data_IF_422472363255
#
_entry.id   IF_422472363255
#
_cell.length_a   1.000
_cell.length_b   1.000
_cell.length_c   1.000
_cell.angle_alpha   90.00
_cell.angle_beta   90.00
_cell.angle_gamma   90.00
#
_symmetry.space_group_name_H-M   'P 1'
#
loop_
_entity.id
_entity.type
_entity.pdbx_description
1 polymer ?
#
# COMPACT_ATOMS: atom_id res chain seq x y z
N UNK A 1 5.97 6.38 9.72
CA UNK A 1 5.01 6.14 9.60
C UNK A 1 4.14 7.00 8.18
N UNK A 2 3.79 7.07 7.07
CA UNK A 2 2.24 7.52 6.75
C UNK A 2 1.05 7.22 7.51
N UNK A 3 0.42 8.62 7.43
CA UNK A 3 -0.93 8.25 8.24
C UNK A 3 -2.15 8.12 7.18
N UNK A 4 -2.39 7.35 6.01
CA UNK A 4 -3.37 6.84 5.89
C UNK A 4 -4.94 7.72 6.05
N UNK A 5 -5.56 8.82 5.51
CA UNK A 5 -6.11 10.02 5.82
C UNK A 5 -7.51 10.15 4.75
N UNK A 6 -8.02 8.47 4.25
CA UNK A 6 -9.04 9.22 3.73
C UNK A 6 -9.78 10.24 3.88
N UNK A 7 -10.41 10.72 2.59
CA UNK A 7 -10.59 11.58 2.74
C UNK A 7 -11.95 11.72 1.52
N UNK A 8 -13.48 11.72 2.79
CA UNK A 8 -14.71 11.50 1.37
C UNK A 8 -14.74 12.71 0.17
N UNK A 9 -15.15 12.49 -0.87
CA UNK A 9 -14.97 13.74 -1.33
C UNK A 9 -16.84 14.14 -1.55
N UNK A 10 -16.91 15.06 -0.82
CA UNK A 10 -18.30 15.80 -1.14
C UNK A 10 -18.38 16.39 -3.05
N UNK A 11 -19.11 16.13 -3.60
CA UNK A 11 -18.94 16.72 -4.85
C UNK A 11 -20.35 17.58 -4.76
N UNK A 12 -20.32 18.92 -4.83
CA UNK A 12 -21.69 19.54 -4.75
C UNK A 12 -22.08 19.65 -5.78
N UNK A 13 -23.18 19.37 -5.87
CA UNK A 13 -24.99 19.83 -6.98
C UNK A 13 -24.88 20.78 -7.91
N UNK A 14 -24.69 20.11 -9.58
CA UNK A 14 -25.01 20.97 -10.28
C UNK A 14 -26.60 20.22 -11.01
N UNK A 15 -27.71 21.04 -11.27
CA UNK A 15 -29.15 20.67 -11.76
C UNK A 15 -29.08 20.60 -13.15
N UNK A 16 -28.82 19.90 -13.80
CA UNK A 16 -29.77 19.38 -15.44
C UNK A 16 -30.64 19.10 -15.55
N UNK A 17 -31.91 20.05 -16.09
CA UNK A 17 -33.64 19.23 -16.72
C UNK A 17 -33.42 19.26 -17.93
N UNK A 18 -34.35 17.73 -18.21
CA UNK A 18 -34.09 17.53 -19.36
C UNK A 18 -35.67 17.63 -20.43
N UNK A 19 -35.82 19.19 -20.64
CA UNK A 19 -37.42 19.10 -21.43
C UNK A 19 -37.52 18.34 -22.80
N UNK A 20 -38.74 17.17 -22.45
CA UNK A 20 -39.26 16.85 -23.39
C UNK A 20 -40.82 17.27 -23.26
N UNK A 21 -40.53 17.65 -25.15
CA UNK A 21 -41.91 18.07 -25.47
C UNK A 21 -42.86 17.14 -26.56
N UNK A 22 -43.77 17.41 -26.22
CA UNK A 22 -45.07 16.73 -26.61
C UNK A 22 -45.23 16.55 -27.90
N UNK A 23 -46.11 15.47 -28.08
CA UNK A 23 -47.91 15.70 -29.34
C UNK A 23 -48.31 14.42 -28.27
N UNK A 24 -49.41 14.63 -27.88
CA UNK A 24 -50.76 14.44 -28.45
C UNK A 24 -51.55 13.11 -28.84
N UNK A 25 -51.95 12.38 -28.39
CA UNK A 25 -53.56 12.32 -28.18
C UNK A 25 -53.91 11.66 -29.96
N UNK A 26 -55.19 10.78 -29.55
CA UNK A 26 -56.61 11.23 -28.29
C UNK A 26 -57.33 9.44 -28.07
N UNK A 27 -57.75 9.68 -27.55
CA UNK A 27 -59.24 9.17 -26.87
C UNK A 27 -59.75 7.70 -27.31
N UNK A 28 -59.91 6.33 -26.82
CA UNK A 28 -60.86 5.59 -26.15
C UNK A 28 -62.31 6.23 -26.98
N UNK A 29 -63.41 5.21 -26.67
CA UNK A 29 -63.31 3.85 -25.73
C UNK A 29 -63.99 2.63 -26.82
N UNK A 30 -64.42 1.46 -26.39
CA UNK A 30 -64.98 0.71 -25.75
C UNK A 30 -65.84 -1.08 -25.30
N UNK A 31 -65.89 -1.09 -24.25
CA UNK A 31 -67.02 -2.06 -24.12
C UNK A 31 -66.63 -3.72 -24.00
N UNK A 32 -67.09 -4.48 -22.83
CA UNK A 32 -67.90 -5.66 -23.18
C UNK A 32 -67.51 -7.20 -23.41
N UNK A 33 -66.22 -7.49 -22.39
CA UNK A 33 -66.49 -8.87 -21.40
C UNK A 33 -67.80 -9.49 -21.80
N UNK A 34 -67.43 -10.79 -22.42
CA UNK A 34 -69.05 -12.30 -21.44
C UNK A 34 -67.69 -12.91 -21.41
N UNK A 35 -68.31 -14.33 -21.11
CA UNK A 35 -68.02 -15.33 -20.13
C UNK A 35 -67.77 -16.86 -20.59
N UNK A 36 -67.29 -17.79 -20.07
CA UNK A 36 -67.45 -19.21 -20.04
C UNK A 36 -66.99 -20.19 -21.08
N UNK A 37 -66.61 -21.14 -21.31
CA UNK A 37 -66.91 -22.11 -21.74
C UNK A 37 -65.71 -23.14 -21.29
N UNK A 38 -66.14 -24.49 -20.77
CA UNK A 38 -65.03 -25.16 -19.79
C UNK A 38 -65.25 -26.92 -20.79
N UNK A 39 -64.04 -27.14 -20.93
CA UNK A 39 -64.03 -28.95 -21.43
C UNK A 39 -62.36 -29.07 -21.70
N UNK A 40 -61.54 -29.76 -21.00
CA UNK A 40 -60.88 -30.92 -21.15
C UNK A 40 -59.84 -30.71 -22.41
N UNK A 41 -58.09 -30.37 -21.62
CA UNK A 41 -57.04 -31.47 -22.41
C UNK A 41 -56.28 -31.54 -20.97
N UNK A 42 -55.79 -32.78 -20.57
CA UNK A 42 -55.04 -32.91 -19.97
C UNK A 42 -53.74 -33.25 -20.43
N UNK A 43 -52.92 -32.58 -20.60
CA UNK A 43 -51.50 -33.02 -20.49
C UNK A 43 -50.74 -32.48 -19.40
N UNK A 44 -50.02 -33.70 -19.46
CA UNK A 44 -48.78 -33.84 -18.39
C UNK A 44 -47.52 -33.00 -18.00
N UNK A 45 -48.27 -31.40 -17.56
CA UNK A 45 -47.54 -30.53 -17.26
C UNK A 45 -46.46 -31.09 -15.73
N UNK A 46 -45.93 -32.54 -15.76
CA UNK A 46 -45.08 -32.50 -14.50
C UNK A 46 -43.51 -32.01 -15.03
N UNK A 47 -43.30 -31.02 -15.31
CA UNK A 47 -41.99 -30.69 -15.60
C UNK A 47 -41.54 -29.92 -13.67
N UNK A 48 -40.44 -30.81 -13.78
CA UNK A 48 -39.91 -30.89 -11.92
C UNK A 48 -40.30 -29.77 -11.42
N UNK A 49 -40.69 -29.35 -10.14
CA UNK A 49 -39.90 -28.64 -9.65
C UNK A 49 -39.69 -29.38 -8.56
N UNK A 50 -38.12 -29.43 -9.08
CA UNK A 50 -36.75 -29.76 -8.32
C UNK A 50 -37.04 -28.42 -7.44
N UNK A 51 -36.83 -28.76 -6.20
CA UNK A 51 -36.50 -27.56 -4.57
C UNK A 51 -35.24 -27.27 -5.49
N UNK A 52 -34.93 -25.77 -5.53
CA UNK A 52 -33.96 -25.58 -5.84
C UNK A 52 -32.95 -25.35 -4.12
N UNK A 53 -32.31 -26.09 -3.88
CA UNK A 53 -31.77 -26.59 -2.39
C UNK A 53 -30.48 -25.99 -2.24
N UNK A 54 -30.55 -24.54 -2.41
CA UNK A 54 -30.03 -23.33 -2.17
C UNK A 54 -28.69 -23.73 -0.86
N UNK A 55 -27.76 -24.78 -0.73
CA UNK A 55 -26.68 -25.02 0.07
C UNK A 55 -26.18 -23.79 0.43
N UNK A 56 -27.42 -22.53 1.05
CA UNK A 56 -26.56 -21.35 2.23
C UNK A 56 -25.95 -22.22 3.21
N UNK A 57 -24.19 -22.40 3.01
CA UNK A 57 -23.56 -22.70 4.11
C UNK A 57 -23.61 -21.09 4.79
N UNK A 58 -24.49 -21.00 6.10
CA UNK A 58 -24.51 -19.88 7.21
C UNK A 58 -23.10 -19.63 7.57
N UNK A 59 -22.60 -19.10 7.13
CA UNK A 59 -20.92 -18.67 7.59
C UNK A 59 -20.99 -18.18 9.10
N UNK A 60 -19.95 -19.24 9.61
CA UNK A 60 -20.22 -19.07 11.14
C UNK A 60 -19.45 -18.17 11.32
N UNK A 61 -19.99 -16.93 11.42
CA UNK A 61 -19.68 -15.89 11.97
C UNK A 61 -18.87 -15.68 13.89
N UNK A 62 -19.28 -17.26 14.36
CA UNK A 62 -19.29 -17.28 16.00
C UNK A 62 -17.32 -17.81 16.07
N UNK A 63 -16.44 -17.64 15.36
CA UNK A 63 -15.08 -18.11 15.65
C UNK A 63 -14.64 -17.40 16.63
N UNK A 64 -14.32 -18.26 17.63
CA UNK A 64 -13.83 -17.57 19.18
C UNK A 64 -12.89 -16.32 19.65
N UNK A 65 -13.03 -15.45 19.45
CA UNK A 65 -11.64 -14.22 19.73
C UNK A 65 -10.76 -14.85 19.98
N UNK A 66 -9.75 -15.61 19.60
CA UNK A 66 -8.22 -15.49 20.39
C UNK A 66 -7.56 -14.37 20.14
N UNK A 67 -7.60 -13.33 21.57
CA UNK A 67 -6.67 -12.58 21.71
C UNK A 67 -5.26 -12.47 21.29
N UNK A 68 -4.60 -12.17 20.60
CA UNK A 68 -3.55 -11.77 20.01
C UNK A 68 -2.21 -10.48 20.17
N UNK A 69 -1.42 -10.62 21.11
CA UNK A 69 -0.87 -9.87 21.04
C UNK A 69 -0.02 -9.28 19.73
N UNK A 70 0.19 -7.94 19.34
CA UNK A 70 0.36 -7.46 17.86
C UNK A 70 1.74 -6.54 18.11
N UNK A 71 2.52 -7.37 16.94
CA UNK A 71 3.91 -6.28 17.02
C UNK A 71 4.49 -5.35 15.80
N UNK A 72 4.36 -4.53 15.83
CA UNK A 72 4.88 -3.91 14.59
C UNK A 72 6.13 -2.90 14.83
N UNK A 73 7.36 -3.67 14.39
CA UNK A 73 8.32 -3.01 14.12
C UNK A 73 9.45 -2.95 12.96
N UNK A 74 9.53 -1.90 12.30
CA UNK A 74 10.51 -1.66 11.04
C UNK A 74 11.14 -0.91 11.11
N UNK A 75 12.56 -1.20 11.41
CA UNK A 75 13.24 -0.97 11.83
C UNK A 75 13.92 0.03 10.40
N UNK A 76 14.63 1.11 10.41
CA UNK A 76 14.80 2.73 9.87
C UNK A 76 16.57 2.97 9.73
N UNK A 77 17.20 3.51 8.94
CA UNK A 77 18.63 3.57 8.79
C UNK A 77 18.79 4.73 10.18
N UNK A 78 18.10 5.49 10.83
CA UNK A 78 17.90 6.60 11.98
C UNK A 78 18.47 6.07 13.37
N UNK A 79 18.51 7.21 13.92
CA UNK A 79 18.84 7.06 15.47
C UNK A 79 17.96 6.77 16.70
N UNK A 80 16.35 6.39 16.33
CA UNK A 80 15.72 6.37 16.90
C UNK A 80 14.68 5.31 16.36
N UNK A 81 14.56 4.02 16.95
CA UNK A 81 13.69 3.10 16.32
C UNK A 81 12.05 3.49 17.01
N UNK A 82 10.98 3.17 16.09
CA UNK A 82 9.84 3.47 16.91
C UNK A 82 8.78 1.99 16.50
N UNK A 83 8.26 1.63 17.77
CA UNK A 83 7.91 -0.28 17.39
C UNK A 83 5.97 0.06 18.08
N UNK A 84 5.33 0.03 17.51
CA UNK A 84 4.10 -0.57 18.13
C UNK A 84 3.18 -1.74 18.67
N UNK A 85 2.68 -1.79 19.97
CA UNK A 85 2.59 -3.18 20.69
C UNK A 85 1.28 -2.80 21.24
N UNK A 86 0.43 -3.72 20.37
CA UNK A 86 -1.14 -3.99 21.29
C UNK A 86 -2.04 -5.01 21.18
N UNK A 87 -3.29 -5.50 21.34
CA UNK A 87 -3.67 -6.34 21.45
C UNK A 87 -4.23 -6.22 19.92
N UNK A 88 -5.03 -7.25 19.54
CA UNK A 88 -5.88 -7.28 18.32
C UNK A 88 -7.10 -6.74 18.34
N UNK A 89 -8.24 -6.59 17.74
CA UNK A 89 -9.20 -6.20 17.78
C UNK A 89 -10.53 -6.91 17.38
N UNK A 90 -11.31 -7.57 18.26
CA UNK A 90 -12.37 -8.44 18.25
C UNK A 90 -13.31 -7.77 16.77
N UNK A 91 -13.77 -8.59 15.98
CA UNK A 91 -14.63 -8.24 14.76
C UNK A 91 -16.21 -7.21 15.40
N UNK A 92 -15.99 -5.83 14.78
CA UNK A 92 -16.90 -5.19 15.00
C UNK A 92 -16.74 -3.56 16.06
N UNK A 93 -15.79 -4.04 16.77
CA UNK A 93 -14.80 -2.97 17.63
C UNK A 93 -13.68 -1.92 17.04
N UNK A 94 -13.22 -1.13 17.70
CA UNK A 94 -12.50 -0.04 16.47
C UNK A 94 -11.16 0.35 17.49
N UNK A 95 -10.96 0.05 18.51
CA UNK A 95 -9.87 0.53 19.51
C UNK A 95 -9.14 -0.75 19.35
N UNK A 96 -7.62 -0.41 19.35
CA UNK A 96 -6.54 -1.67 19.48
C UNK A 96 -6.46 -1.01 21.48
N UNK A 97 -6.45 -2.30 21.79
CA UNK A 97 -5.82 -1.89 23.85
C UNK A 97 -4.99 -1.82 23.95
N UNK A 98 -3.98 -1.26 24.95
CA UNK A 98 -2.83 -0.65 25.08
C UNK A 98 -1.70 -1.20 26.31
N UNK A 99 -0.97 -2.14 25.11
CA UNK A 99 -0.09 -2.81 26.42
C UNK A 99 1.18 -2.13 26.37
N UNK A 100 1.18 -1.98 28.19
CA UNK A 100 2.02 -1.09 28.94
C UNK A 100 3.28 -1.88 29.77
N UNK A 101 3.01 -3.30 30.58
CA UNK A 101 3.47 -3.90 30.86
C UNK A 101 4.12 -5.18 29.83
N UNK A 102 5.34 -5.07 29.43
CA UNK A 102 6.04 -5.48 28.66
C UNK A 102 7.86 -5.63 28.76
N UNK A 103 8.19 -6.86 28.19
CA UNK A 103 9.76 -6.70 28.12
C UNK A 103 9.90 -6.92 26.78
N UNK A 104 10.47 -5.55 25.96
CA UNK A 104 10.89 -5.67 24.45
C UNK A 104 11.92 -5.47 24.46
N UNK A 105 12.83 -6.12 23.49
CA UNK A 105 14.32 -6.42 23.68
C UNK A 105 14.43 -6.55 21.92
N UNK A 106 15.80 -5.81 21.29
CA UNK A 106 16.36 -5.79 20.37
C UNK A 106 17.67 -6.49 20.53
N UNK A 107 18.12 -7.41 19.43
CA UNK A 107 19.37 -8.13 19.43
C UNK A 107 19.63 -7.72 18.44
N UNK A 108 21.28 -7.66 18.18
CA UNK A 108 22.59 -7.61 16.87
C UNK A 108 22.80 -8.56 16.83
N UNK A 109 22.49 -9.58 15.83
CA UNK A 109 23.11 -11.33 16.44
C UNK A 109 22.37 -11.56 18.05
N UNK A 110 23.45 -12.25 18.20
CA UNK A 110 23.09 -12.79 19.96
C UNK A 110 23.39 -11.76 20.62
N UNK A 111 23.49 -10.50 20.77
CA UNK A 111 23.99 -8.94 21.73
C UNK A 111 22.87 -8.62 21.86
N UNK A 112 22.51 -8.48 23.00
CA UNK A 112 21.30 -7.70 23.48
C UNK A 112 22.13 -5.66 23.26
N UNK A 113 21.39 -5.20 22.02
CA UNK A 113 21.61 -3.90 21.97
C UNK A 113 20.78 -2.37 22.51
N UNK A 114 19.57 -3.40 23.14
CA UNK A 114 18.65 -2.42 23.84
C UNK A 114 17.02 -2.99 24.01
N UNK A 115 16.35 -1.86 24.81
CA UNK A 115 15.48 -2.67 25.68
C UNK A 115 14.68 -1.19 25.06
N UNK A 116 13.22 -1.89 24.65
CA UNK A 116 11.82 -0.20 24.07
C UNK A 116 11.98 -0.25 25.46
N UNK A 117 11.45 1.31 25.36
CA UNK A 117 10.62 1.97 26.63
C UNK A 117 9.02 2.94 26.47
N UNK A 118 7.83 2.43 26.77
CA UNK A 118 6.72 2.73 26.24
C UNK A 118 6.93 4.17 26.75
N UNK A 119 6.08 5.02 25.73
CA UNK A 119 6.21 6.09 25.32
C UNK A 119 5.04 6.89 25.98
N UNK A 120 3.61 6.35 24.81
CA UNK A 120 2.37 6.70 24.90
C UNK A 120 1.84 5.61 24.02
N UNK A 121 0.10 5.09 24.19
CA UNK A 121 -0.21 4.38 23.98
C UNK A 121 0.31 3.24 23.40
N UNK A 122 0.00 2.44 22.31
CA UNK A 122 0.33 1.84 21.79
C UNK A 122 2.01 1.77 21.06
N UNK A 123 3.00 3.09 21.78
CA UNK A 123 4.17 3.10 21.00
C UNK A 123 5.32 3.35 21.93
N UNK A 124 6.12 2.66 21.20
CA UNK A 124 7.66 2.28 22.52
C UNK A 124 8.75 3.04 21.54
N UNK A 125 9.54 2.77 22.19
CA UNK A 125 10.93 3.86 21.80
C UNK A 125 12.05 2.72 21.70
N UNK A 126 13.23 3.14 21.28
CA UNK A 126 14.12 2.71 21.30
C UNK A 126 15.84 3.68 20.79
N UNK A 127 16.52 4.71 21.39
CA UNK A 127 17.37 5.10 20.60
C UNK A 127 18.70 4.28 20.79
N UNK A 128 18.53 3.46 19.37
CA UNK A 128 19.25 2.82 18.15
C UNK A 128 19.54 3.05 17.35
N UNK A 129 20.75 3.09 16.18
CA UNK A 129 20.95 2.97 14.48
C UNK A 129 21.42 1.51 14.28
N UNK A 130 20.21 0.42 13.57
CA UNK A 130 20.78 -0.35 13.16
C UNK A 130 22.32 0.10 11.75
N UNK A 131 22.71 -0.89 11.95
CA UNK A 131 24.09 -1.24 10.80
C UNK A 131 23.44 -2.04 9.42
N UNK A 132 23.92 -1.71 8.72
CA UNK A 132 23.21 -2.06 7.08
C UNK A 132 24.24 -3.01 7.09
N UNK A 133 23.22 -4.61 6.10
CA UNK A 133 24.21 -6.24 6.17
C UNK A 133 23.69 -6.85 7.72
N UNK A 134 23.42 -6.41 9.15
CA UNK A 134 23.34 -6.83 10.02
C UNK A 134 22.12 -7.57 10.53
N UNK A 135 21.62 -8.60 10.89
CA UNK A 135 20.89 -9.40 11.45
C UNK A 135 20.41 -9.03 12.77
N UNK A 136 19.29 -8.55 12.55
CA UNK A 136 18.88 -8.52 14.06
C UNK A 136 17.25 -9.09 14.33
N UNK A 137 17.29 -9.65 15.72
CA UNK A 137 16.42 -10.16 16.78
C UNK A 137 15.41 -9.59 17.78
N UNK A 138 14.09 -9.64 17.39
CA UNK A 138 13.23 -8.69 18.44
C UNK A 138 12.96 -10.17 18.95
N UNK A 139 12.62 -9.49 20.34
CA UNK A 139 11.84 -10.70 21.72
C UNK A 139 11.16 -9.29 22.65
N UNK A 140 10.02 -9.94 22.15
CA UNK A 140 8.61 -9.20 23.07
C UNK A 140 8.23 -10.39 24.35
N UNK A 141 8.12 -9.98 25.55
CA UNK A 141 7.37 -10.41 26.57
C UNK A 141 5.98 -9.91 27.04
N UNK A 142 4.72 -10.83 26.99
CA UNK A 142 3.87 -9.68 27.48
C UNK A 142 3.16 -10.83 28.83
N UNK A 143 2.99 -10.14 29.88
CA UNK A 143 2.40 -11.26 30.85
C UNK A 143 1.22 -12.39 30.25
N UNK A 144 1.23 -12.95 30.73
CA UNK A 144 -0.07 -13.86 29.81
C UNK A 144 -0.42 -14.70 28.54
N UNK A 145 0.96 -13.85 27.90
CA UNK A 145 1.30 -14.62 26.57
C UNK A 145 2.23 -15.05 26.41
N UNK A 146 2.60 -16.26 24.93
CA UNK A 146 3.93 -17.10 25.17
C UNK A 146 4.90 -15.65 24.60
N UNK A 147 6.14 -16.83 24.37
CA UNK A 147 7.78 -15.83 24.05
C UNK A 147 7.34 -15.29 22.37
N UNK A 148 6.95 -14.10 22.12
CA UNK A 148 7.13 -13.81 21.12
C UNK A 148 8.45 -13.22 20.56
N UNK A 149 8.62 -13.98 19.25
CA UNK A 149 9.99 -13.28 18.36
C UNK A 149 9.89 -13.43 16.72
N UNK A 150 10.85 -12.35 16.44
CA UNK A 150 10.85 -12.62 15.19
C UNK A 150 12.21 -12.30 14.81
N UNK A 151 12.54 -12.22 13.61
CA UNK A 151 14.00 -11.96 13.34
C UNK A 151 13.68 -10.84 11.12
N UNK A 152 15.10 -10.06 11.29
CA UNK A 152 15.00 -9.41 9.89
C UNK A 152 16.77 -9.11 9.49
N UNK A 153 16.91 -8.68 8.50
CA UNK A 153 18.10 -8.27 8.38
C UNK A 153 17.97 -6.87 7.58
N UNK A 154 19.09 -5.92 8.35
CA UNK A 154 19.07 -4.38 7.79
C UNK A 154 19.61 -4.41 6.73
N UNK A 155 19.14 -4.11 5.42
CA UNK A 155 19.38 -3.90 4.24
C UNK A 155 20.68 -2.94 3.74
N UNK A 156 21.03 -2.94 2.58
CA UNK A 156 21.92 -2.38 2.37
C UNK A 156 21.61 -1.01 1.75
N UNK A 157 21.50 0.13 1.80
CA UNK A 157 21.11 1.30 0.45
C UNK A 157 21.26 1.05 -0.51
N UNK A 158 20.54 1.50 -1.64
CA UNK A 158 20.21 1.43 -2.95
C UNK A 158 21.33 2.27 -3.24
N UNK A 159 22.33 1.81 -4.59
CA UNK A 159 23.42 3.05 -4.62
C UNK A 159 22.70 3.39 -5.94
N UNK A 160 21.59 4.99 -5.78
CA UNK A 160 20.92 5.75 -6.93
C UNK A 160 22.13 7.21 -7.03
N UNK A 161 22.36 7.15 -8.14
CA UNK A 161 22.36 8.58 -9.05
C UNK A 161 21.16 9.35 -9.36
N UNK A 162 20.96 10.26 -9.76
CA UNK A 162 20.38 10.91 -10.43
C UNK A 162 21.08 11.60 -11.91
N UNK A 163 20.66 11.09 -12.73
CA UNK A 163 21.47 11.66 -14.18
C UNK A 163 20.99 12.76 -14.82
N UNK A 164 21.43 13.73 -15.46
CA UNK A 164 20.99 14.77 -16.16
C UNK A 164 20.70 14.36 -17.94
N UNK A 165 20.05 14.02 -18.26
CA UNK A 165 19.25 14.06 -19.41
C UNK A 165 19.33 15.32 -19.88
N UNK A 166 19.57 16.25 -21.06
CA UNK A 166 19.67 17.20 -22.06
C UNK A 166 18.65 17.25 -22.82
N UNK A 167 17.93 15.97 -23.24
CA UNK A 167 16.41 16.13 -24.03
C UNK A 167 15.41 16.30 -22.77
N UNK A 168 15.15 15.80 -21.74
CA UNK A 168 14.09 15.84 -21.06
C UNK A 168 13.78 17.59 -20.70
N UNK A 169 12.61 17.89 -21.38
CA UNK A 169 12.26 19.24 -21.07
C UNK A 169 10.77 19.44 -20.16
N UNK A 170 10.56 18.19 -19.87
CA UNK A 170 9.34 18.44 -18.44
C UNK A 170 9.94 18.47 -16.99
N UNK A 171 9.08 18.61 -16.35
CA UNK A 171 9.55 19.18 -15.00
C UNK A 171 9.25 17.44 -14.36
N UNK A 172 8.52 16.35 -15.06
CA UNK A 172 7.47 15.22 -14.68
C UNK A 172 8.48 13.95 -14.82
N UNK A 173 9.49 14.03 -15.93
CA UNK A 173 10.14 12.97 -16.23
C UNK A 173 11.52 12.68 -15.64
N UNK A 174 12.37 12.13 -14.45
CA UNK A 174 13.65 12.27 -14.51
C UNK A 174 14.40 11.17 -14.42
N UNK A 175 15.93 11.08 -15.17
CA UNK A 175 16.43 10.13 -15.53
C UNK A 175 17.26 9.55 -13.88
N UNK A 176 17.29 8.64 -13.21
CA UNK A 176 18.19 7.93 -12.27
C UNK A 176 19.28 6.48 -12.80
N UNK A 177 20.29 6.63 -12.39
CA UNK A 177 21.20 5.50 -12.50
C UNK A 177 21.23 4.65 -11.19
N UNK A 178 20.90 3.36 -11.39
CA UNK A 178 21.56 2.42 -10.24
C UNK A 178 23.17 1.98 -10.58
N UNK A 179 23.84 1.97 -9.60
CA UNK A 179 25.31 1.90 -9.96
C UNK A 179 25.78 0.79 -9.65
N UNK A 180 25.13 -0.29 -8.84
CA UNK A 180 25.12 -1.22 -7.95
C UNK A 180 24.34 -2.44 -7.71
N UNK A 181 23.96 -3.78 -7.59
CA UNK A 181 23.10 -4.45 -7.36
C UNK A 181 22.30 -3.98 -5.80
N UNK A 182 21.16 -3.89 -5.72
CA UNK A 182 20.79 -4.17 -4.80
C UNK A 182 19.34 -5.04 -4.53
N UNK A 183 19.27 -5.33 -3.20
CA UNK A 183 18.45 -6.11 -2.97
C UNK A 183 16.36 -5.66 -3.31
N UNK A 184 15.21 -6.19 -3.05
CA UNK A 184 14.39 -5.52 -3.37
C UNK A 184 14.00 -4.16 -2.75
N UNK A 185 13.60 -3.51 -3.85
CA UNK A 185 13.55 -1.79 -3.43
C UNK A 185 12.15 -1.02 -4.01
N UNK A 186 11.61 -0.17 -2.83
CA UNK A 186 10.49 0.39 -3.51
C UNK A 186 10.25 1.66 -3.67
N UNK A 187 10.25 2.55 -4.79
CA UNK A 187 10.23 3.70 -5.02
C UNK A 187 9.03 4.51 -4.75
N UNK A 188 8.79 5.53 -4.71
CA UNK A 188 7.53 6.41 -4.37
C UNK A 188 7.98 8.17 -4.44
N UNK A 189 7.05 9.16 -4.66
CA UNK A 189 7.68 10.30 -4.30
C UNK A 189 6.89 10.89 -3.60
N UNK A 190 7.26 11.55 -2.39
CA UNK A 190 6.35 12.60 -1.63
C UNK A 190 6.63 13.76 -2.17
N UNK A 191 5.67 14.50 -2.67
CA UNK A 191 5.17 15.76 -3.51
C UNK A 191 4.76 16.76 -2.24
N UNK A 192 5.69 18.04 -2.03
CA UNK A 192 5.06 19.13 -1.48
C UNK A 192 4.55 20.41 -2.27
N UNK A 193 3.28 20.47 -1.48
CA UNK A 193 3.33 22.27 -1.74
C UNK A 193 4.11 22.96 -2.82
N UNK A 194 3.05 23.77 -3.86
CA UNK A 194 4.17 24.28 -4.43
C UNK A 194 4.91 25.56 -4.30
N UNK A 195 4.15 25.86 -3.29
CA UNK A 195 4.63 27.42 -2.17
C UNK A 195 6.26 27.03 -1.49
N UNK A 196 6.08 25.99 -0.98
CA UNK A 196 7.09 25.81 -0.31
C UNK A 196 8.23 24.65 -1.00
N UNK A 197 8.99 25.57 -1.53
CA UNK A 197 10.14 24.83 -2.95
C UNK A 197 11.37 24.22 -1.90
N UNK A 198 11.30 23.27 -2.27
CA UNK A 198 12.43 22.76 -1.94
C UNK A 198 14.16 23.24 -2.88
N UNK A 199 14.43 23.85 -1.80
CA UNK A 199 15.89 24.68 -2.50
C UNK A 199 17.25 24.15 -1.52
N UNK A 200 17.08 22.92 -0.50
CA UNK A 200 18.13 23.12 0.00
C UNK A 200 19.59 21.94 -0.37
N UNK A 201 20.29 22.25 -0.36
CA UNK A 201 21.80 21.15 -0.79
C UNK A 201 22.11 20.32 -0.02
N UNK A 202 22.02 20.03 1.23
CA UNK A 202 22.68 19.60 2.02
C UNK A 202 22.02 18.58 2.73
N UNK A 203 20.71 18.64 3.12
CA UNK A 203 20.02 17.69 3.57
C UNK A 203 18.82 17.80 3.15
N UNK A 204 17.96 16.59 2.42
CA UNK A 204 16.39 16.16 2.33
C UNK A 204 16.14 15.83 3.40
N UNK A 205 14.71 15.95 3.85
CA UNK A 205 13.80 15.03 4.36
C UNK A 205 12.12 14.49 4.29
N UNK A 206 11.31 13.84 4.45
CA UNK A 206 10.39 14.09 4.66
C UNK A 206 9.86 14.93 5.72
N UNK A 207 8.62 15.46 5.45
CA UNK A 207 8.25 16.67 6.75
C UNK A 207 6.81 16.10 6.59
N UNK A 208 6.16 16.35 7.94
CA UNK A 208 4.41 15.95 8.20
C UNK A 208 3.48 16.40 7.15
N UNK A 209 3.80 17.66 6.40
CA UNK A 209 2.64 18.08 5.08
C UNK A 209 3.07 17.73 3.88
N UNK A 210 3.97 16.57 3.56
CA UNK A 210 4.45 16.33 2.48
C UNK A 210 3.08 15.03 1.93
N UNK A 211 3.45 14.80 0.92
CA UNK A 211 1.79 13.98 0.36
C UNK A 211 2.28 12.85 -0.44
N UNK A 212 2.15 11.66 -0.40
CA UNK A 212 2.49 10.85 -1.07
C UNK A 212 1.55 10.94 -2.86
N UNK A 213 2.24 10.98 -3.82
CA UNK A 213 2.06 11.02 -5.05
C UNK A 213 0.96 10.04 -5.40
N UNK A 214 -0.23 10.09 -5.74
CA UNK A 214 -1.37 9.07 -5.87
C UNK A 214 -0.74 7.86 -7.00
N UNK A 215 0.00 8.50 -7.86
CA UNK A 215 0.61 7.71 -9.24
C UNK A 215 1.91 8.03 -9.64
N UNK A 216 3.02 6.81 -10.10
CA UNK A 216 4.38 6.82 -10.50
C UNK A 216 4.46 5.74 -11.63
N UNK A 217 5.63 6.04 -12.48
CA UNK A 217 5.78 5.07 -13.60
C UNK A 217 7.26 4.95 -13.91
N UNK A 218 8.04 4.24 -14.43
CA UNK A 218 9.21 3.64 -14.94
C UNK A 218 9.29 2.64 -15.73
N UNK A 219 10.79 3.11 -16.47
CA UNK A 219 10.80 1.99 -17.15
C UNK A 219 12.18 1.07 -17.03
N UNK A 220 12.46 1.04 -15.55
CA UNK A 220 13.51 0.12 -14.86
C UNK A 220 13.10 -1.14 -15.27
N UNK A 221 13.83 -2.09 -15.82
CA UNK A 221 13.67 -3.60 -16.17
C UNK A 221 13.40 -4.48 -14.92
N UNK A 222 13.50 -4.29 -13.69
CA UNK A 222 13.19 -5.43 -12.87
C UNK A 222 12.17 -4.65 -12.19
N UNK A 223 11.46 -3.51 -12.09
CA UNK A 223 10.05 -3.49 -11.95
C UNK A 223 8.83 -4.71 -12.18
N UNK A 224 8.10 -4.72 -10.78
CA UNK A 224 6.72 -5.43 -11.36
C UNK A 224 5.45 -4.88 -11.09
N UNK A 225 4.57 -5.29 -11.66
CA UNK A 225 3.04 -5.01 -12.30
C UNK A 225 2.39 -4.84 -11.27
N UNK A 226 2.26 -5.09 -10.41
CA UNK A 226 1.41 -5.50 -9.11
C UNK A 226 0.28 -4.72 -8.57
N UNK A 227 0.32 -3.92 -9.13
CA UNK A 227 -0.34 -2.21 -8.61
C UNK A 227 -0.70 -1.19 -9.91
N UNK A 228 0.42 -2.00 -11.47
CA UNK A 228 -0.13 -1.37 -12.46
C UNK A 228 -1.45 -1.17 -13.13
N UNK A 229 -1.89 0.20 -13.23
CA UNK A 229 -3.21 0.30 -13.99
C UNK A 229 -2.67 0.08 -15.62
N UNK A 230 -3.94 -0.07 -16.37
CA UNK A 230 -4.09 -0.54 -18.11
C UNK A 230 -3.40 1.37 -18.67
N UNK A 231 -3.64 2.05 -18.06
CA UNK A 231 -3.16 3.77 -18.51
C UNK A 231 -1.78 4.05 -18.44
N UNK A 232 -1.60 4.71 -19.52
CA UNK A 232 -0.07 5.23 -19.64
C UNK A 232 0.11 6.46 -18.90
N UNK A 233 1.08 7.14 -17.83
CA UNK A 233 1.12 8.35 -16.84
C UNK A 233 0.38 9.52 -17.94
N UNK A 234 -0.40 9.81 -17.15
CA UNK A 234 -0.54 11.20 -17.52
C UNK A 234 -1.61 11.52 -18.98
N UNK A 235 -2.06 9.91 -19.16
CA UNK A 235 -3.01 9.95 -19.95
C UNK A 235 -4.17 10.89 -19.72
N UNK A 236 -4.94 11.17 -18.53
CA UNK A 236 -6.00 12.14 -18.01
C UNK A 236 -5.77 13.18 -18.73
N UNK A 237 -4.87 13.56 -18.70
CA UNK A 237 -4.39 15.27 -19.12
C UNK A 237 -3.86 15.47 -20.54
N UNK A 238 -4.39 14.24 -21.27
CA UNK A 238 -3.88 14.66 -22.62
C UNK A 238 -2.92 14.41 -23.07
N UNK A 239 -1.80 14.03 -22.36
CA UNK A 239 -0.57 14.02 -22.71
C UNK A 239 0.29 12.82 -22.01
N UNK A 240 -0.16 11.41 -22.86
CA UNK A 240 0.26 10.56 -21.92
C UNK A 240 2.02 10.37 -22.16
N UNK A 241 2.97 10.06 -21.18
CA UNK A 241 4.20 9.39 -21.13
C UNK A 241 4.45 8.53 -21.07
N UNK A 242 5.53 8.11 -20.92
CA UNK A 242 6.71 6.74 -21.40
C UNK A 242 6.54 6.07 -20.90
N UNK A 243 5.62 5.42 -19.90
CA UNK A 243 5.33 4.55 -18.95
C UNK A 243 3.89 3.96 -18.38
N UNK A 244 3.49 3.00 -17.94
CA UNK A 244 2.41 2.89 -17.32
C UNK A 244 2.81 2.79 -15.88
N UNK A 245 1.07 3.55 -15.61
CA UNK A 245 1.35 4.01 -14.19
C UNK A 245 0.58 3.65 -13.18
N UNK A 246 1.58 3.11 -11.82
CA UNK A 246 1.49 2.48 -10.49
C UNK A 246 0.96 3.06 -9.85
N UNK A 247 0.25 2.54 -8.55
CA UNK A 247 -0.83 2.99 -7.95
C UNK A 247 0.43 3.54 -6.71
N UNK A 248 0.84 4.60 -6.27
CA UNK A 248 1.42 5.32 -5.49
C UNK A 248 3.03 4.70 -4.85
N UNK A 249 3.27 3.54 -6.10
CA UNK A 249 4.34 3.26 -5.42
C UNK A 249 5.08 1.90 -6.55
N UNK A 250 6.11 2.01 -6.67
CA UNK A 250 7.21 1.21 -7.35
C UNK A 250 7.75 -0.04 -6.73
N UNK A 251 7.86 -1.15 -6.96
CA UNK A 251 8.20 -2.53 -6.22
C UNK A 251 9.20 -2.94 -7.40
N UNK A 252 10.99 -2.85 -7.30
CA UNK A 252 11.86 -3.15 -8.25
C UNK A 252 12.59 -4.51 -7.29
N UNK A 253 12.55 -5.39 -7.85
CA UNK A 253 12.70 -6.58 -7.52
C UNK A 253 14.49 -6.86 -7.19
N UNK A 254 14.73 -7.86 -6.63
CA UNK A 254 16.31 -8.32 -6.33
C UNK A 254 17.18 -7.85 -7.93
N UNK A 255 18.43 -7.20 -7.85
CA UNK A 255 18.83 -6.72 -8.85
C UNK A 255 20.29 -7.55 -8.33
N UNK A 256 20.77 -8.01 -9.48
CA UNK A 256 22.48 -9.14 -8.89
C UNK A 256 23.46 -8.43 -10.47
N UNK A 257 24.55 -9.00 -10.08
CA UNK A 257 25.72 -9.03 -11.01
C UNK A 257 25.61 -9.49 -12.41
N UNK A 258 24.62 -10.22 -12.67
CA UNK A 258 23.61 -10.42 -14.46
C UNK A 258 23.94 -9.16 -15.64
N UNK A 259 23.42 -8.00 -15.03
CA UNK A 259 23.48 -7.10 -15.52
C UNK A 259 24.25 -5.99 -15.43
N UNK A 260 24.75 -5.70 -16.84
CA UNK A 260 25.72 -4.60 -16.93
C UNK A 260 25.42 -2.78 -16.07
N UNK A 261 26.24 -2.86 -15.19
CA UNK A 261 25.79 -1.66 -14.37
C UNK A 261 26.78 -0.21 -14.86
N UNK A 262 26.63 1.13 -15.04
CA UNK A 262 25.25 1.16 -14.53
C UNK A 262 23.87 1.59 -14.89
N UNK A 263 23.04 0.97 -14.54
CA UNK A 263 21.47 1.00 -15.13
C UNK A 263 20.87 2.31 -14.97
N UNK A 264 21.15 2.50 -16.34
CA UNK A 264 20.05 4.12 -16.22
C UNK A 264 17.88 3.77 -16.47
N UNK A 265 17.69 4.27 -15.84
CA UNK A 265 16.20 4.47 -16.06
C UNK A 265 15.63 5.62 -15.24
N UNK A 266 14.07 5.92 -15.87
CA UNK A 266 13.76 7.20 -15.62
C UNK A 266 12.30 6.80 -14.86
N UNK A 267 11.88 8.12 -14.05
CA UNK A 267 10.60 7.90 -13.35
C UNK A 267 9.74 8.98 -13.50
N UNK A 268 8.51 8.77 -13.60
CA UNK A 268 7.61 9.38 -14.17
C UNK A 268 6.66 10.03 -12.95
N UNK A 269 6.32 11.15 -12.40
CA UNK A 269 5.47 11.71 -11.19
C UNK A 269 5.49 13.30 -11.45
N UNK A 270 4.43 13.80 -10.19
CA UNK A 270 4.44 15.59 -10.55
C UNK A 270 5.68 15.55 -9.72
N UNK A 271 7.09 15.60 -10.69
CA UNK A 271 7.81 15.73 -9.72
C UNK A 271 8.66 17.16 -9.45
N UNK A 272 7.73 18.05 -9.65
CA UNK A 272 8.18 19.23 -9.85
C UNK A 272 8.81 19.73 -8.59
N UNK A 273 8.03 19.49 -7.24
CA UNK A 273 8.30 19.93 -5.89
C UNK A 273 8.40 18.65 -5.37
N UNK A 274 8.77 17.40 -6.43
CA UNK A 274 9.02 15.72 -5.40
C UNK A 274 10.24 15.64 -4.69
N UNK A 275 10.14 14.86 -3.66
CA UNK A 275 11.74 14.15 -2.89
C UNK A 275 11.14 12.55 -3.54
N UNK A 276 11.79 12.29 -4.72
CA UNK A 276 11.88 11.03 -4.93
C UNK A 276 12.40 9.88 -3.71
N UNK A 277 11.71 9.26 -2.98
CA UNK A 277 12.29 8.04 -1.93
C UNK A 277 12.48 6.70 -2.65
N UNK A 278 13.69 6.39 -2.70
CA UNK A 278 14.77 4.61 -3.03
C UNK A 278 14.86 4.06 -1.43
N UNK A 279 14.08 2.72 -1.39
CA UNK A 279 13.67 2.32 -0.05
C UNK A 279 13.93 1.32 -0.35
N UNK A 280 15.27 0.58 0.27
CA UNK A 280 15.83 -0.49 -0.18
C UNK A 280 14.96 -1.77 1.38
N UNK A 281 14.44 -2.60 0.66
CA UNK A 281 13.82 -3.46 2.04
C UNK A 281 14.61 -5.01 2.31
N UNK A 282 14.34 -5.20 3.38
CA UNK A 282 14.22 -6.40 4.16
C UNK A 282 13.28 -7.68 3.11
N UNK A 283 13.85 -8.94 3.42
CA UNK A 283 13.01 -9.65 2.55
C UNK A 283 11.71 -9.88 3.51
N UNK A 284 11.31 -9.75 4.63
CA UNK A 284 9.69 -9.56 5.36
C UNK A 284 9.15 -7.77 5.20
N UNK A 285 10.14 -6.99 4.86
CA UNK A 285 9.08 -5.76 4.59
C UNK A 285 9.29 -5.75 2.78
N UNK A 286 9.62 -6.52 2.14
CA UNK A 286 9.17 -6.45 1.32
C UNK A 286 7.88 -7.59 0.95
N UNK A 287 7.69 -8.17 1.64
CA UNK A 287 6.97 -9.05 1.55
C UNK A 287 5.54 -8.78 2.51
N UNK A 288 6.04 -7.72 3.41
CA UNK A 288 4.82 -6.78 4.10
C UNK A 288 4.18 -5.75 3.46
N UNK A 289 4.87 -5.15 2.29
CA UNK A 289 4.39 -4.13 1.62
C UNK A 289 3.67 -4.62 0.10
N UNK A 290 4.23 -5.73 -0.10
CA UNK A 290 3.00 -5.81 -1.29
C UNK A 290 1.97 -6.29 -0.78
N UNK A 291 1.64 -7.46 0.19
CA UNK A 291 0.53 -7.90 0.31
C UNK A 291 -0.26 -6.85 1.29
N UNK A 292 0.23 -6.18 1.59
CA UNK A 292 -0.56 -4.88 2.57
C UNK A 292 -0.73 -4.22 1.19
N UNK A 293 -0.34 -3.65 0.27
CA UNK A 293 -0.43 -2.71 -0.62
C UNK A 293 -1.89 -3.43 -1.77
N UNK A 294 -1.58 -5.15 -1.90
CA UNK A 294 -2.66 -5.84 -2.32
C UNK A 294 -3.61 -5.84 -1.88
N UNK A 295 -3.75 -5.93 -0.19
CA UNK A 295 -5.30 -5.84 0.56
C UNK A 295 -6.09 -4.34 0.23
N UNK A 296 -5.14 -3.64 0.42
CA UNK A 296 -5.63 -1.92 0.77
C UNK A 296 -6.57 -1.87 -0.50
N UNK A 297 -5.95 -2.77 -1.98
CA UNK A 297 -6.21 -2.53 -3.52
C UNK A 297 -8.01 -2.89 -3.51
N UNK A 298 -7.61 -4.40 -2.94
CA UNK A 298 -8.98 -4.58 -2.81
C UNK A 298 -10.05 -4.31 -1.96
N UNK A 299 -9.92 -3.37 -0.75
CA UNK A 299 -11.27 -3.17 -0.32
C UNK A 299 -11.34 -1.25 -0.99
N UNK A 300 -10.45 -0.53 -2.13
CA UNK A 300 -10.44 0.43 -3.03
C UNK A 300 -11.54 0.20 -4.19
N UNK A 301 -11.74 -1.18 -3.99
CA UNK A 301 -12.85 -1.57 -5.09
C UNK A 301 -14.42 -1.23 -4.49
N UNK A 302 -14.43 0.55 -4.50
CA UNK A 302 -16.00 0.45 -3.98
C UNK A 302 -17.34 -0.19 -4.19
N UNK A 303 -17.10 -0.43 -5.61
CA UNK A 303 -18.22 -0.73 -6.61
C UNK A 303 -18.51 -2.23 -6.41
N UNK A 304 -17.62 -3.08 -5.26
CA UNK A 304 -17.47 -4.90 -5.79
C UNK A 304 -17.64 -4.90 -4.00
N UNK A 305 -18.45 -5.29 -3.02
CA UNK A 305 -18.81 -6.01 -1.59
C UNK A 305 -18.32 -7.17 -1.91
N UNK A 306 -18.61 -8.17 -2.88
CA UNK A 306 -17.75 -9.46 -2.55
C UNK A 306 -16.13 -9.72 -2.89
N UNK A 307 -15.56 -8.36 -2.91
CA UNK A 307 -13.84 -8.01 -2.22
C UNK A 307 -14.20 -7.91 -0.59
N UNK A 308 -15.03 -7.58 0.21
CA UNK A 308 -15.03 -7.83 0.94
C UNK A 308 -14.98 -9.19 2.46
N UNK A 309 -15.14 -10.06 1.02
CA UNK A 309 -14.90 -11.57 1.82
C UNK A 309 -13.71 -12.24 1.02
N UNK A 310 -13.15 -11.28 0.95
CA UNK A 310 -11.45 -11.74 0.58
C UNK A 310 -10.79 -12.11 1.79
N UNK A 311 -10.07 -13.42 1.80
CA UNK A 311 -9.49 -13.36 3.02
C UNK A 311 -7.49 -13.50 2.41
N UNK A 312 -7.40 -12.07 1.64
CA UNK A 312 -5.73 -11.77 1.62
C UNK A 312 -5.06 -11.40 2.88
N UNK A 313 -4.62 -12.21 3.43
CA UNK A 313 -3.48 -12.23 4.32
C UNK A 313 -2.20 -11.74 4.02
N UNK A 314 -2.03 -10.74 5.51
CA UNK A 314 -1.17 -9.44 5.46
C UNK A 314 -0.32 -10.51 5.74
N UNK A 315 0.98 -10.73 5.24
CA UNK A 315 2.08 -11.41 5.22
C UNK A 315 2.24 -11.06 7.35
N UNK A 316 3.07 -12.03 7.83
CA UNK A 316 3.57 -12.12 9.13
C UNK A 316 4.70 -12.63 9.37
N UNK A 317 5.87 -12.02 10.16
CA UNK A 317 7.05 -12.94 10.68
C UNK A 317 6.93 -13.31 11.82
N UNK A 318 6.10 -12.29 12.64
CA UNK A 318 5.92 -12.34 14.15
C UNK A 318 5.16 -14.08 14.69
N UNK A 319 6.14 -14.50 15.72
CA UNK A 319 6.35 -16.12 16.02
C UNK A 319 5.44 -15.38 17.27
N UNK A 320 4.44 -16.16 18.05
CA UNK A 320 3.67 -16.20 19.40
C UNK A 320 2.60 -15.12 19.44
N UNK A 321 2.57 -14.45 18.30
CA UNK A 321 1.89 -13.05 17.72
C UNK A 321 1.63 -12.90 16.24
N UNK A 322 1.15 -11.46 16.11
CA UNK A 322 0.53 -10.94 15.07
C UNK A 322 1.56 -9.65 14.57
N UNK A 323 1.65 -8.89 13.13
CA UNK A 323 2.21 -8.19 12.86
C UNK A 323 3.27 -8.49 11.94
N UNK A 324 4.42 -7.48 11.90
CA UNK A 324 5.21 -7.44 11.39
C UNK A 324 7.14 -6.52 12.00
N UNK A 325 8.34 -8.00 11.62
CA UNK A 325 9.47 -7.35 12.52
C UNK A 325 10.17 -7.16 11.00
N UNK A 326 10.46 -5.73 10.91
CA UNK A 326 11.18 -5.84 9.37
C UNK A 326 11.95 -4.79 9.12
N UNK A 327 12.93 -4.64 8.14
CA UNK A 327 13.90 -3.20 7.63
C UNK A 327 14.25 -3.00 6.39
N UNK A 328 14.07 -1.39 6.68
CA UNK A 328 14.01 -0.88 5.74
C UNK A 328 15.53 0.53 5.57
N UNK A 329 16.11 0.61 4.64
CA UNK A 329 16.79 2.05 4.39
C UNK A 329 16.70 3.08 3.30
N UNK A 330 16.41 4.00 3.54
CA UNK A 330 15.56 5.10 2.90
C UNK A 330 17.03 6.10 2.35
N UNK A 331 17.37 5.91 0.83
CA UNK A 331 17.53 6.88 0.04
C UNK A 331 17.33 8.31 -0.65
N UNK A 332 17.31 9.66 -0.38
CA UNK A 332 16.42 10.72 -0.53
C UNK A 332 16.63 11.49 -1.72
N UNK A 333 16.29 11.73 -2.87
CA UNK A 333 16.81 12.52 -4.26
C UNK A 333 15.29 13.46 -4.37
N UNK A 334 15.89 15.02 -3.98
CA UNK A 334 14.84 15.78 -4.36
C UNK A 334 15.73 16.88 -5.88
N UNK A 335 14.62 17.72 -6.16
CA UNK A 335 14.60 18.09 -7.54
C UNK A 335 16.49 18.94 -7.54
N UNK A 336 16.80 19.84 -7.08
CA UNK A 336 18.32 20.20 -6.87
C UNK A 336 19.13 19.53 -7.42
N UNK A 337 19.28 18.22 -6.62
CA UNK A 337 20.31 16.77 -6.56
C UNK A 337 20.92 16.87 -7.92
N UNK A 338 21.56 17.23 -9.16
CA UNK A 338 22.50 16.75 -9.97
C UNK A 338 23.74 16.29 -9.50
N UNK A 339 24.09 14.92 -9.95
CA UNK A 339 25.69 14.51 -9.70
C UNK A 339 26.49 14.76 -10.99
N UNK A 340 26.82 15.97 -10.73
CA UNK A 340 28.41 16.15 -11.91
C UNK A 340 29.29 15.98 -11.47
N UNK A 341 29.93 14.82 -11.79
CA UNK A 341 30.98 14.30 -11.58
C UNK A 341 32.43 14.67 -12.18
N UNK A 342 32.13 15.66 -12.45
CA UNK A 342 33.01 16.87 -13.73
C UNK A 342 33.95 17.77 -12.77
N UNK A 343 34.55 17.60 -12.12
CA UNK A 343 35.66 18.34 -11.02
C UNK A 343 36.68 17.05 -10.51
#
# INVERSE_FOLDING_TARGET
MCRLKCRSRQTSSSKWSWTAARRSATRQPSHLQDRNSMRRMLTVLAVGFLPIVSCTEDIDFSSEFEDKVTVNLILENKETQELTLCHNTEPGYFRYEEITDADVRLFDGEMEVGRFTHERRITWKLDYRPRAGHRYRLSVKVPGFEDISAETTMPNNVQIKRVRNRLTTTDNHKYFSQTEPAPPFWVFTMTRNEFDVILTRDTVRIESGDLLDDHIGTNHFAVDNFNMGDELMFSEFGMPGESFGHLGYLRIQETDHSVDYPVTFFIEARMRNAIVVFRAASNEYDKYMKSSIIKANAYMAEDDPTAYFEENVVYSNIKGGLGIFAACSDTLIARSFIIDDSR
#
